data_IF_263943098526
#
_entry.id   IF_263943098526
#
_cell.length_a   1.000
_cell.length_b   1.000
_cell.length_c   1.000
_cell.angle_alpha   90.00
_cell.angle_beta   90.00
_cell.angle_gamma   90.00
#
_symmetry.space_group_name_H-M   'P 1'
#
loop_
_entity.id
_entity.type
_entity.pdbx_description
1 polymer ?
#
# COMPACT_ATOMS: atom_id res chain seq x y z
N UNK A 1 6.61 -21.81 -21.22
CA UNK A 1 6.79 -20.33 -21.46
C UNK A 1 8.11 -20.16 -20.90
N UNK A 2 8.88 -18.83 -21.93
CA UNK A 2 9.73 -18.23 -22.06
C UNK A 2 9.90 -17.08 -20.39
N UNK A 3 10.94 -16.73 -19.90
CA UNK A 3 10.23 -15.77 -18.85
C UNK A 3 10.85 -14.24 -19.78
N UNK A 4 9.87 -13.27 -19.68
CA UNK A 4 10.10 -12.45 -20.21
C UNK A 4 9.92 -10.80 -19.76
N UNK A 5 10.57 -10.69 -18.60
CA UNK A 5 10.77 -9.63 -17.35
C UNK A 5 12.45 -9.29 -17.31
N UNK A 6 12.41 -7.91 -17.66
CA UNK A 6 14.06 -7.52 -17.54
C UNK A 6 14.08 -7.59 -16.15
N UNK A 7 12.98 -6.81 -15.83
CA UNK A 7 13.70 -6.28 -14.05
C UNK A 7 13.77 -7.16 -13.03
N UNK A 8 13.61 -8.01 -13.35
CA UNK A 8 13.50 -8.92 -12.05
C UNK A 8 13.66 -10.50 -12.94
N UNK A 9 14.44 -11.30 -12.17
CA UNK A 9 14.53 -12.79 -12.78
C UNK A 9 13.58 -13.55 -11.92
N UNK A 10 13.48 -15.19 -12.93
CA UNK A 10 12.65 -16.44 -12.28
C UNK A 10 12.38 -16.63 -11.04
N UNK A 11 13.77 -16.70 -10.84
CA UNK A 11 14.58 -16.81 -9.66
C UNK A 11 13.94 -15.93 -8.73
N UNK A 12 14.35 -14.53 -8.59
CA UNK A 12 14.39 -13.64 -7.44
C UNK A 12 12.40 -13.84 -7.62
N UNK A 13 11.92 -13.91 -8.26
CA UNK A 13 10.68 -13.67 -8.41
C UNK A 13 9.65 -14.44 -7.65
N UNK A 14 10.45 -16.46 -8.12
CA UNK A 14 9.58 -17.49 -7.06
C UNK A 14 10.41 -17.04 -5.78
N UNK A 15 11.03 -16.50 -5.36
CA UNK A 15 11.97 -16.26 -3.77
C UNK A 15 10.66 -15.10 -3.46
N UNK A 16 10.56 -13.85 -4.22
CA UNK A 16 9.78 -12.96 -3.68
C UNK A 16 8.31 -13.68 -3.24
N UNK A 17 7.68 -14.37 -4.06
CA UNK A 17 6.19 -15.24 -3.75
C UNK A 17 6.50 -15.80 -2.60
N UNK A 18 7.67 -17.02 -2.57
CA UNK A 18 8.20 -17.50 -1.49
C UNK A 18 7.97 -17.36 0.58
N UNK A 19 8.59 -15.61 0.53
CA UNK A 19 8.44 -15.22 1.23
C UNK A 19 7.44 -14.48 1.75
N UNK A 20 6.57 -14.15 0.84
CA UNK A 20 4.97 -13.64 1.02
C UNK A 20 4.02 -14.72 1.59
N UNK A 21 3.82 -15.45 1.70
CA UNK A 21 3.68 -16.90 1.20
C UNK A 21 4.09 -17.33 2.65
N UNK A 22 5.12 -17.32 3.13
CA UNK A 22 5.65 -17.70 4.39
C UNK A 22 5.14 -16.58 5.48
N UNK A 23 5.24 -15.33 5.35
CA UNK A 23 4.51 -13.81 5.70
C UNK A 23 2.73 -14.53 6.30
N UNK A 24 2.19 -15.43 4.96
CA UNK A 24 0.63 -15.43 5.74
C UNK A 24 0.90 -16.74 6.50
N UNK A 25 2.07 -17.76 6.34
CA UNK A 25 1.98 -19.14 7.15
C UNK A 25 2.01 -18.35 8.34
N UNK A 26 2.92 -17.79 8.99
CA UNK A 26 2.74 -17.39 10.25
C UNK A 26 1.58 -16.56 11.03
N UNK A 27 0.57 -16.42 9.96
CA UNK A 27 -0.20 -15.45 10.83
C UNK A 27 -1.30 -16.56 10.45
N UNK A 28 -0.92 -17.69 10.02
CA UNK A 28 -1.98 -19.09 10.02
C UNK A 28 -2.19 -19.84 11.85
N UNK A 29 -1.46 -19.00 12.41
CA UNK A 29 -1.31 -20.12 14.37
C UNK A 29 -2.84 -19.85 14.54
N UNK A 30 -3.04 -20.58 14.54
CA UNK A 30 -4.44 -20.88 15.43
C UNK A 30 -5.07 -19.44 16.46
N UNK A 31 -6.12 -19.10 15.94
CA UNK A 31 -6.82 -17.66 16.35
C UNK A 31 -7.42 -18.23 17.75
N UNK A 32 -6.52 -18.20 18.87
CA UNK A 32 -6.85 -18.65 20.50
C UNK A 32 -7.68 -17.20 20.68
N UNK A 33 -8.83 -17.20 21.91
CA UNK A 33 -9.35 -16.37 22.65
C UNK A 33 -8.39 -15.08 22.62
N UNK A 34 -7.59 -14.75 23.33
CA UNK A 34 -6.56 -14.02 23.43
C UNK A 34 -6.66 -13.55 21.88
N UNK A 35 -6.21 -13.63 21.21
CA UNK A 35 -5.43 -13.29 19.81
C UNK A 35 -7.09 -12.55 19.24
N UNK A 36 -8.01 -13.72 19.42
CA UNK A 36 -9.22 -12.76 19.02
C UNK A 36 -9.52 -11.29 19.67
N UNK A 37 -9.51 -11.35 20.94
CA UNK A 37 -9.98 -10.07 21.81
C UNK A 37 -8.96 -9.01 22.11
N UNK A 38 -7.61 -9.74 21.22
CA UNK A 38 -6.72 -8.18 21.00
C UNK A 38 -6.94 -7.18 19.87
N UNK A 39 -7.66 -8.16 18.95
CA UNK A 39 -8.23 -7.03 18.16
C UNK A 39 -9.36 -6.88 18.44
N UNK A 40 -9.57 -5.34 18.04
CA UNK A 40 -10.63 -4.61 18.92
C UNK A 40 -12.13 -5.20 18.03
N UNK A 41 -12.66 -5.84 18.59
CA UNK A 41 -14.15 -6.52 18.19
C UNK A 41 -15.55 -5.41 18.75
N UNK A 42 -16.34 -5.35 18.33
CA UNK A 42 -16.96 -4.68 18.02
C UNK A 42 -18.94 -5.69 18.67
N UNK A 43 -18.89 -5.53 19.70
CA UNK A 43 -19.97 -6.45 20.19
C UNK A 43 -21.83 -6.20 19.90
N UNK A 44 -21.92 -5.15 19.52
CA UNK A 44 -23.02 -4.16 19.32
C UNK A 44 -23.52 -4.13 17.17
N UNK A 45 -22.09 -4.03 17.13
CA UNK A 45 -21.95 -4.97 15.20
C UNK A 45 -22.15 -6.35 15.32
N UNK A 46 -22.03 -7.48 15.85
CA UNK A 46 -21.95 -8.64 15.95
C UNK A 46 -23.06 -8.95 16.37
N UNK A 47 -23.75 -8.48 17.27
CA UNK A 47 -25.67 -8.88 17.38
C UNK A 47 -26.26 -7.98 16.14
N UNK A 48 -25.69 -7.17 15.32
CA UNK A 48 -26.79 -6.43 14.26
C UNK A 48 -26.48 -8.10 13.04
N UNK A 49 -25.10 -7.99 13.22
CA UNK A 49 -24.51 -9.18 12.03
C UNK A 49 -25.52 -10.59 12.19
N UNK A 50 -25.75 -10.97 13.29
CA UNK A 50 -26.60 -11.85 13.97
C UNK A 50 -27.83 -12.29 13.46
N UNK A 51 -28.27 -10.80 13.65
CA UNK A 51 -29.69 -10.61 13.77
C UNK A 51 -30.32 -10.07 12.02
N UNK A 52 -29.78 -9.71 11.73
CA UNK A 52 -30.15 -9.50 10.18
C UNK A 52 -29.27 -10.51 9.02
N UNK A 53 -28.22 -11.33 9.69
CA UNK A 53 -27.95 -12.73 8.54
C UNK A 53 -28.93 -13.76 9.20
N UNK A 54 -29.49 -13.84 10.42
CA UNK A 54 -30.26 -14.82 10.62
C UNK A 54 -29.02 -16.35 11.14
N UNK A 55 -27.78 -16.06 11.24
CA UNK A 55 -26.63 -16.86 11.39
C UNK A 55 -26.61 -17.09 12.94
N UNK A 56 -26.01 -17.97 13.07
CA UNK A 56 -25.65 -18.40 14.64
C UNK A 56 -24.34 -17.70 15.30
N UNK A 57 -23.85 -18.16 15.98
CA UNK A 57 -23.10 -17.58 16.79
C UNK A 57 -21.61 -18.07 16.43
N UNK A 58 -21.39 -19.22 16.47
CA UNK A 58 -20.30 -19.89 15.62
C UNK A 58 -20.62 -19.58 14.46
N UNK A 59 -20.94 -19.43 13.52
CA UNK A 59 -20.88 -18.30 11.88
C UNK A 59 -20.17 -16.87 12.37
N UNK A 60 -20.68 -16.20 12.94
CA UNK A 60 -20.39 -15.04 13.21
C UNK A 60 -19.22 -14.78 13.74
N UNK A 61 -18.73 -15.79 14.69
CA UNK A 61 -17.87 -15.37 15.50
C UNK A 61 -16.61 -15.74 14.08
N UNK A 62 -16.72 -17.40 13.61
CA UNK A 62 -15.93 -17.46 12.12
C UNK A 62 -15.57 -17.12 11.03
N UNK A 63 -16.62 -15.38 11.05
CA UNK A 63 -16.62 -14.86 9.77
C UNK A 63 -16.13 -13.82 10.23
N UNK A 64 -15.66 -13.41 11.69
CA UNK A 64 -15.01 -12.14 12.07
C UNK A 64 -13.55 -12.72 12.27
N UNK A 65 -13.14 -13.95 12.50
CA UNK A 65 -12.02 -14.26 12.61
C UNK A 65 -11.58 -14.23 10.97
N UNK A 66 -12.26 -14.70 10.10
CA UNK A 66 -11.87 -14.73 8.94
C UNK A 66 -11.55 -13.09 8.40
N UNK A 67 -12.36 -12.36 8.76
CA UNK A 67 -11.95 -10.87 8.18
C UNK A 67 -11.13 -10.67 8.34
N UNK A 68 -10.80 -11.14 9.97
CA UNK A 68 -9.10 -10.20 10.76
C UNK A 68 -8.39 -10.80 9.82
N UNK A 69 -7.90 -11.94 9.50
CA UNK A 69 -7.39 -12.84 9.01
C UNK A 69 -7.09 -12.06 7.25
N UNK A 70 -8.15 -11.68 6.44
CA UNK A 70 -7.96 -11.61 5.28
C UNK A 70 -7.35 -9.89 5.19
N UNK A 71 -8.12 -8.94 6.20
CA UNK A 71 -7.75 -7.41 6.64
C UNK A 71 -5.87 -7.82 6.44
N UNK A 72 -4.99 -8.44 7.29
CA UNK A 72 -3.76 -8.67 7.33
C UNK A 72 -2.84 -9.37 6.28
N UNK A 73 -3.66 -10.22 5.59
CA UNK A 73 -3.47 -11.21 4.11
C UNK A 73 -3.36 -9.43 3.60
N UNK A 74 -4.28 -8.99 3.35
CA UNK A 74 -4.65 -7.73 2.47
C UNK A 74 -3.25 -6.79 2.63
N UNK A 75 -2.94 -6.74 3.51
CA UNK A 75 -1.77 -5.78 4.05
C UNK A 75 -0.40 -6.40 3.73
N UNK A 76 -0.76 -7.58 3.58
CA UNK A 76 1.14 -8.35 3.11
C UNK A 76 0.99 -8.58 1.86
N UNK A 77 0.44 -8.16 1.16
CA UNK A 77 -0.11 -8.17 -0.17
C UNK A 77 0.30 -6.56 -0.87
N UNK A 78 0.22 -6.20 0.33
CA UNK A 78 0.87 -4.23 0.01
C UNK A 78 2.34 -4.28 0.39
N UNK A 79 2.68 -5.21 1.17
CA UNK A 79 4.53 -5.34 1.35
C UNK A 79 5.06 -5.98 -0.18
N UNK A 80 4.21 -6.89 -0.51
CA UNK A 80 4.56 -7.52 -1.29
C UNK A 80 4.81 -6.69 -2.63
N UNK A 81 3.75 -5.49 -2.70
CA UNK A 81 3.55 -4.64 -4.43
C UNK A 81 4.98 -3.75 -4.01
N UNK A 82 5.17 -3.43 -2.32
CA UNK A 82 6.08 -2.38 -2.55
C UNK A 82 7.69 -3.05 -2.55
N UNK A 83 7.70 -4.01 -1.94
CA UNK A 83 9.10 -5.17 -1.82
C UNK A 83 9.37 -5.68 -3.38
N UNK A 84 8.53 -5.45 -4.24
CA UNK A 84 8.70 -5.63 -5.74
C UNK A 84 9.66 -4.71 -6.36
N UNK A 85 10.14 -3.25 -6.05
CA UNK A 85 10.60 -2.25 -6.33
C UNK A 85 12.10 -2.51 -5.69
N UNK A 86 12.40 -3.49 -5.25
CA UNK A 86 13.81 -3.64 -4.48
C UNK A 86 14.31 -4.58 -5.94
N UNK A 87 13.60 -5.22 -7.28
CA UNK A 87 14.32 -5.80 -7.59
C UNK A 87 14.53 -4.18 -9.32
N UNK A 88 14.02 -3.21 -9.43
CA UNK A 88 13.88 -2.61 -10.32
C UNK A 88 15.24 -1.32 -9.33
N UNK A 89 16.01 -1.23 -10.96
CA UNK A 89 17.00 -0.50 -10.74
C UNK A 89 16.91 0.85 -10.13
N UNK A 90 18.02 1.53 -9.33
CA UNK A 90 17.99 2.18 -8.50
C UNK A 90 16.44 2.80 -7.72
N UNK A 91 16.00 2.05 -7.82
CA UNK A 91 14.76 1.99 -6.41
C UNK A 91 15.24 1.60 -5.54
N UNK A 92 14.92 2.01 -4.09
CA UNK A 92 14.94 1.76 -2.72
C UNK A 92 13.66 1.88 -1.75
N UNK A 93 13.89 0.84 -0.80
CA UNK A 93 12.83 0.67 0.27
C UNK A 93 13.55 0.80 1.54
N UNK A 94 13.12 1.95 2.14
CA UNK A 94 13.51 2.57 3.11
C UNK A 94 12.34 1.62 4.56
N UNK A 95 13.15 2.14 5.46
CA UNK A 95 12.61 1.20 6.59
C UNK A 95 11.55 1.97 7.41
N UNK A 96 11.61 3.79 7.16
CA UNK A 96 10.92 4.40 7.29
C UNK A 96 10.41 5.67 6.52
N UNK A 97 9.38 6.11 6.37
CA UNK A 97 9.06 7.40 5.67
C UNK A 97 8.30 6.94 4.39
N UNK A 98 9.01 7.09 2.93
CA UNK A 98 8.54 6.79 1.78
C UNK A 98 8.32 5.20 1.40
N UNK A 99 7.58 4.66 0.92
CA UNK A 99 7.17 3.27 0.23
C UNK A 99 8.35 3.23 -0.55
N UNK A 100 8.85 4.00 -1.58
CA UNK A 100 10.07 3.91 -2.37
C UNK A 100 10.33 4.99 -2.87
N UNK A 101 11.89 5.52 -2.63
CA UNK A 101 12.81 6.42 -3.11
C UNK A 101 13.27 5.74 -4.62
N UNK A 102 12.98 6.49 -5.49
CA UNK A 102 14.17 6.05 -7.23
C UNK A 102 15.13 7.41 -7.65
N UNK A 103 15.78 6.66 -7.52
CA UNK A 103 17.32 7.88 -7.84
C UNK A 103 17.93 7.26 -8.94
N UNK A 104 17.07 7.92 -10.38
CA UNK A 104 18.08 7.64 -10.85
C UNK A 104 19.70 8.27 -11.57
N UNK A 105 20.41 7.98 -11.82
CA UNK A 105 21.92 8.10 -12.16
C UNK A 105 22.01 9.47 -13.02
N UNK A 106 20.99 9.71 -14.10
CA UNK A 106 21.21 10.89 -14.81
C UNK A 106 20.16 11.54 -14.61
N UNK A 107 19.60 11.37 -13.61
CA UNK A 107 18.07 12.51 -13.23
C UNK A 107 16.78 11.66 -13.67
N UNK A 108 15.85 12.17 -13.65
CA UNK A 108 14.57 12.37 -14.44
C UNK A 108 13.89 13.55 -14.96
N UNK A 109 13.32 13.51 -16.31
CA UNK A 109 13.05 14.46 -16.86
C UNK A 109 11.46 14.33 -16.54
N UNK A 110 10.60 15.59 -16.10
CA UNK A 110 8.82 15.27 -15.53
C UNK A 110 8.39 15.86 -16.98
N UNK A 111 7.14 15.32 -17.25
CA UNK A 111 6.51 16.27 -17.65
C UNK A 111 6.52 17.15 -18.40
N UNK A 112 6.36 18.34 -17.73
CA UNK A 112 6.75 19.83 -17.58
C UNK A 112 8.45 19.97 -18.08
N UNK A 113 9.61 19.24 -18.59
CA UNK A 113 10.90 19.09 -18.79
C UNK A 113 11.53 19.46 -17.73
N UNK A 114 11.35 19.83 -16.58
CA UNK A 114 12.34 19.81 -14.94
C UNK A 114 13.11 18.42 -14.59
N UNK A 115 14.57 18.40 -14.58
CA UNK A 115 14.88 17.80 -14.50
C UNK A 115 14.96 17.60 -12.73
N UNK A 116 14.83 16.31 -12.18
CA UNK A 116 14.66 15.87 -11.03
C UNK A 116 15.76 15.06 -10.31
N UNK A 117 16.51 14.97 -9.32
CA UNK A 117 17.49 13.86 -8.94
C UNK A 117 16.83 12.70 -8.17
N UNK A 118 15.55 12.82 -7.69
CA UNK A 118 15.02 11.92 -6.79
C UNK A 118 13.80 11.99 -7.22
N UNK A 119 12.94 10.74 -7.18
CA UNK A 119 11.55 10.57 -7.11
C UNK A 119 11.31 9.62 -5.65
N UNK A 120 10.23 10.55 -4.85
CA UNK A 120 9.66 9.68 -3.66
C UNK A 120 7.84 9.08 -3.93
N UNK A 121 8.00 8.17 -3.56
CA UNK A 121 6.85 7.38 -4.21
C UNK A 121 5.94 7.34 -2.54
N UNK A 122 4.99 7.42 -2.55
CA UNK A 122 3.87 6.94 -1.45
C UNK A 122 2.87 6.17 -2.43
N UNK A 123 2.82 4.19 -1.81
CA UNK A 123 2.21 3.39 -2.52
C UNK A 123 0.91 3.57 -2.03
N UNK A 124 -0.07 2.88 -2.92
CA UNK A 124 -1.13 2.13 -2.46
C UNK A 124 -1.62 1.08 -3.55
N UNK A 125 -2.38 0.02 -2.69
CA UNK A 125 -2.68 -1.21 -3.44
C UNK A 125 -3.60 -1.21 -4.42
N UNK A 126 -4.68 -0.19 -3.96
CA UNK A 126 -5.95 -0.14 -4.77
C UNK A 126 -6.55 1.24 -4.70
N UNK A 127 -7.06 2.09 -6.13
CA UNK A 127 -7.72 3.20 -6.24
C UNK A 127 -8.62 3.41 -5.26
N UNK A 128 -9.07 3.27 -4.11
CA UNK A 128 -10.10 3.20 -3.34
C UNK A 128 -9.45 3.26 -1.79
N UNK A 129 -8.33 3.47 -1.74
CA UNK A 129 -7.51 2.71 -0.13
C UNK A 129 -7.11 4.25 0.78
N UNK A 130 -7.57 5.04 -0.40
CA UNK A 130 -7.27 6.35 1.06
C UNK A 130 -8.94 7.49 1.06
N UNK A 131 -9.14 7.65 2.48
CA UNK A 131 -9.96 8.73 3.08
C UNK A 131 -9.13 9.98 2.98
N UNK A 132 -10.22 10.94 3.51
CA UNK A 132 -10.21 12.33 3.26
C UNK A 132 -9.02 12.90 4.19
N UNK A 133 -9.23 11.99 5.26
CA UNK A 133 -7.98 12.88 6.53
C UNK A 133 -6.27 11.73 5.60
N UNK A 134 -6.05 10.69 5.39
CA UNK A 134 -5.36 9.83 4.57
C UNK A 134 -4.50 10.71 3.90
N UNK A 135 -5.51 11.30 2.50
CA UNK A 135 -5.17 12.04 1.53
C UNK A 135 -4.49 13.50 1.56
N UNK A 136 -4.86 13.81 2.91
CA UNK A 136 -4.71 15.19 3.37
C UNK A 136 -3.07 14.97 3.81
N UNK A 137 -3.06 14.17 4.97
CA UNK A 137 -1.68 13.80 5.42
C UNK A 137 -0.59 13.40 4.42
N UNK A 138 -0.96 12.55 3.46
CA UNK A 138 0.29 12.20 2.62
C UNK A 138 -0.10 13.82 1.43
N UNK A 139 -0.85 14.53 1.27
CA UNK A 139 0.12 15.44 0.62
C UNK A 139 0.51 16.41 1.36
N UNK A 140 0.45 16.45 2.53
CA UNK A 140 1.08 17.43 3.71
C UNK A 140 2.34 17.11 3.24
N UNK A 141 2.94 15.60 3.84
CA UNK A 141 4.59 14.99 3.64
C UNK A 141 4.77 15.56 2.40
N UNK A 142 3.95 15.49 1.33
CA UNK A 142 4.65 15.58 0.11
C UNK A 142 5.51 16.97 -0.09
N UNK A 143 4.36 17.79 0.21
CA UNK A 143 4.75 19.31 0.45
C UNK A 143 5.28 19.59 1.24
N UNK A 144 5.99 19.09 2.49
CA UNK A 144 7.25 19.16 3.33
C UNK A 144 8.46 18.77 2.28
N UNK A 145 7.96 17.71 2.11
CA UNK A 145 9.62 16.96 1.29
C UNK A 145 9.99 17.71 -0.14
N UNK A 146 8.69 18.77 -1.01
CA UNK A 146 9.15 19.14 -1.94
C UNK A 146 9.75 21.01 -1.37
N UNK A 147 9.32 21.11 -0.05
CA UNK A 147 9.94 22.57 0.52
C UNK A 147 11.96 22.14 1.28
N UNK A 148 11.82 20.86 1.22
CA UNK A 148 13.36 20.49 2.17
C UNK A 148 14.16 20.27 0.55
N UNK A 149 13.38 19.63 -0.13
CA UNK A 149 14.56 19.36 -1.42
C UNK A 149 13.81 19.94 -3.00
N UNK A 150 14.52 20.91 -3.29
CA UNK A 150 14.11 21.61 -4.79
C UNK A 150 14.43 20.77 -6.44
N UNK A 151 14.84 19.80 -5.80
CA UNK A 151 15.51 18.67 -7.26
C UNK A 151 14.81 17.65 -6.91
N UNK A 152 13.42 17.30 -6.49
CA UNK A 152 12.72 15.90 -6.11
C UNK A 152 11.13 16.44 -6.53
N UNK A 153 10.97 14.94 -6.75
CA UNK A 153 9.53 15.36 -7.46
C UNK A 153 8.48 13.51 -5.88
N UNK A 154 7.44 14.19 -5.83
CA UNK A 154 6.52 13.16 -5.34
C UNK A 154 5.42 12.33 -6.00
N UNK A 155 5.42 11.57 -5.79
CA UNK A 155 4.95 10.01 -6.86
C UNK A 155 3.60 9.94 -5.87
N UNK A 156 2.13 9.99 -6.19
CA UNK A 156 1.31 8.55 -5.67
C UNK A 156 1.11 7.39 -6.55
N UNK A 157 1.52 6.29 -6.11
CA UNK A 157 1.30 5.07 -7.09
C UNK A 157 0.46 4.20 -6.68
N UNK A 158 -0.38 4.08 -7.53
CA UNK A 158 -1.50 2.86 -7.26
C UNK A 158 -1.20 1.67 -8.15
N UNK A 159 -0.70 0.34 -7.48
CA UNK A 159 -0.08 -0.58 -7.93
C UNK A 159 -1.56 -1.52 -8.51
N UNK A 160 -2.31 -0.60 -8.13
CA UNK A 160 -3.68 -1.50 -8.92
C UNK A 160 -5.00 -0.68 -9.55
N UNK A 161 -4.13 0.30 -10.36
CA UNK A 161 -5.41 1.65 -10.87
C UNK A 161 -6.52 1.32 -11.32
N UNK A 162 -7.80 1.80 -11.79
CA UNK A 162 -8.63 1.66 -12.38
C UNK A 162 -7.87 1.55 -14.23
N UNK A 163 -6.92 2.81 -14.31
CA UNK A 163 -6.30 2.60 -16.04
C UNK A 163 -4.87 3.06 -15.49
N UNK A 164 -4.32 2.93 -16.32
CA UNK A 164 -2.98 3.06 -16.48
C UNK A 164 -3.12 4.89 -16.21
N UNK A 165 -2.09 5.49 -15.39
CA UNK A 165 -2.26 7.32 -16.19
C UNK A 165 -0.92 7.88 -15.24
N UNK A 166 -0.41 9.22 -15.76
CA UNK A 166 0.41 10.11 -15.07
C UNK A 166 -0.20 11.28 -14.99
N UNK A 167 -0.99 11.47 -14.30
CA UNK A 167 -1.49 13.06 -13.41
C UNK A 167 -1.07 13.55 -12.36
N UNK A 168 -1.49 14.96 -12.44
CA UNK A 168 -1.42 15.83 -11.20
C UNK A 168 -2.41 14.86 -10.20
N UNK A 169 -2.07 14.96 -9.30
CA UNK A 169 -2.79 14.59 -7.97
C UNK A 169 -3.18 15.73 -7.21
N UNK A 170 -4.98 15.47 -7.11
CA UNK A 170 -5.98 16.24 -6.11
C UNK A 170 -6.71 15.72 -5.41
N UNK A 171 -6.95 16.79 -3.94
CA UNK A 171 -7.29 16.52 -2.57
C UNK A 171 -7.73 17.36 -2.13
N UNK A 172 -8.39 17.48 -1.28
CA UNK A 172 -8.87 18.04 -0.33
C UNK A 172 -8.58 18.32 0.80
N UNK A 173 -8.18 19.51 1.47
CA UNK A 173 -7.68 19.80 2.44
C UNK A 173 -8.45 20.96 3.07
N UNK A 174 -9.16 20.83 4.71
CA UNK A 174 -9.61 22.14 4.95
C UNK A 174 -10.98 22.65 3.66
N UNK A 175 -11.50 21.73 3.21
CA UNK A 175 -12.61 22.13 2.35
C UNK A 175 -12.17 22.68 1.67
N UNK A 176 -10.95 22.86 0.61
CA UNK A 176 -9.92 23.47 -0.59
C UNK A 176 -9.64 22.43 -1.47
N UNK A 177 -9.63 21.99 -2.44
CA UNK A 177 -8.77 21.61 -3.37
C UNK A 177 -7.48 22.18 -3.24
N UNK A 178 -6.76 20.98 -3.12
CA UNK A 178 -5.29 21.48 -3.52
C UNK A 178 -4.74 20.21 -4.67
N UNK A 179 -4.02 20.89 -5.44
CA UNK A 179 -2.73 20.04 -6.39
C UNK A 179 -1.31 21.03 -6.61
N UNK A 180 -0.39 20.65 -6.24
CA UNK A 180 0.71 20.92 -7.14
C UNK A 180 1.19 20.09 -8.48
N UNK A 181 1.87 20.38 -9.07
CA UNK A 181 2.51 20.06 -9.89
C UNK A 181 4.23 20.34 -10.61
#
# INVERSE_FOLDING_TARGET
>A
MSWDIDFISRENFKNHIKKTIANYGSKLESFNLEKFNKNTIDPIKMIFDKAVYGEDWKTIISNEIFRQRDKSNTNEIGYFHQKFFTYIKNCTIPQKGWDVIFKPQNGYILGNGNKIKTIYVEMKNKHNTMNSASSSKTYMKMQSQLLDDDTCACFLVEAIAKRSQDITWSTTINDKKSSHN
#
